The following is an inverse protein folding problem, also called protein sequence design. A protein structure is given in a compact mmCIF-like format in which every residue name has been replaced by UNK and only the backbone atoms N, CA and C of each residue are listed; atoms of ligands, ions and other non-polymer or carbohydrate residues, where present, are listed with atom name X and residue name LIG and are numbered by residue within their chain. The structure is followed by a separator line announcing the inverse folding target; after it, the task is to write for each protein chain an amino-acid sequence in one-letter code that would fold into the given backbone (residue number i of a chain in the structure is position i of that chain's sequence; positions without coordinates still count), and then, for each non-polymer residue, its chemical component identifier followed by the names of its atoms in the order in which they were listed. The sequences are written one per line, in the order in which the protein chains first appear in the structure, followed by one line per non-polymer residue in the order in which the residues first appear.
data_IF_964104651384
#
_entry.id   IF_964104651384
#
_cell.length_a   1.000
_cell.length_b   1.000
_cell.length_c   1.000
_cell.angle_alpha   90.00
_cell.angle_beta   90.00
_cell.angle_gamma   90.00
#
_symmetry.space_group_name_H-M   'P 1'
#
loop_
_entity.id
_entity.type
_entity.pdbx_description
1 polymer ?
#
# COMPACT_ATOMS: atom_id res chain seq x y z
N UNK A 1 1.73 21.19 -18.45
CA UNK A 1 1.50 19.59 -17.11
C UNK A 1 1.43 19.73 -15.96
N UNK A 2 0.68 20.48 -15.23
CA UNK A 2 0.58 20.27 -14.24
C UNK A 2 1.39 19.29 -12.79
N UNK A 3 1.80 20.11 -11.87
CA UNK A 3 2.92 19.35 -10.66
C UNK A 3 1.99 19.04 -9.79
N UNK A 4 0.79 19.01 -9.78
CA UNK A 4 -0.52 19.05 -8.78
C UNK A 4 -1.41 18.04 -9.15
N UNK A 5 -2.43 16.97 -8.53
CA UNK A 5 -3.07 16.08 -8.53
C UNK A 5 -3.97 15.78 -7.63
N UNK A 6 -5.07 15.51 -7.67
CA UNK A 6 -5.81 15.11 -6.49
C UNK A 6 -6.60 13.53 -6.94
N UNK A 7 -6.44 12.39 -5.56
CA UNK A 7 -6.41 11.20 -5.26
C UNK A 7 -8.00 10.93 -5.84
N UNK A 8 -8.59 11.41 -5.87
CA UNK A 8 -10.41 11.50 -6.42
C UNK A 8 -10.21 10.84 -8.12
N UNK A 9 -9.18 11.55 -8.55
CA UNK A 9 -8.80 11.56 -10.54
C UNK A 9 -8.02 10.44 -10.42
N UNK A 10 -7.08 9.73 -9.77
CA UNK A 10 -6.27 8.58 -9.69
C UNK A 10 -7.04 7.31 -9.67
N UNK A 11 -7.33 6.71 -11.00
CA UNK A 11 -7.56 5.15 -11.49
C UNK A 11 -7.07 4.25 -10.41
N UNK A 12 -7.92 3.79 -9.31
CA UNK A 12 -6.93 2.91 -8.43
C UNK A 12 -6.53 1.51 -8.94
N UNK A 13 -5.66 0.90 -8.64
CA UNK A 13 -4.91 -0.36 -8.70
C UNK A 13 -5.61 -1.17 -7.92
N UNK A 14 -5.77 -2.42 -9.08
CA UNK A 14 -5.85 -3.89 -8.31
C UNK A 14 -4.85 -4.38 -7.99
N UNK A 15 -4.03 -4.35 -6.24
CA UNK A 15 -2.69 -4.62 -6.51
C UNK A 15 -2.28 -6.00 -5.93
N UNK A 16 -3.60 -6.43 -5.06
CA UNK A 16 -3.73 -8.23 -4.38
C UNK A 16 -4.91 -8.02 -4.53
N UNK A 17 -6.16 -9.16 -4.60
CA UNK A 17 -7.18 -9.35 -3.94
C UNK A 17 -7.54 -8.91 -2.72
N UNK A 18 -8.91 -8.20 -2.84
CA UNK A 18 -8.93 -7.15 -1.61
C UNK A 18 -8.04 -6.00 -1.03
N UNK A 19 -7.01 -5.64 -2.01
CA UNK A 19 -6.12 -4.41 -1.56
C UNK A 19 -6.16 -3.37 -2.97
N UNK A 20 -6.19 -1.92 -2.79
CA UNK A 20 -6.69 -1.42 -3.89
C UNK A 20 -5.48 -0.26 -3.53
N UNK A 21 -4.99 0.53 -4.48
CA UNK A 21 -3.89 1.55 -4.16
C UNK A 21 -4.10 2.56 -4.65
N UNK A 22 -3.94 3.77 -4.74
CA UNK A 22 -3.57 4.87 -5.69
C UNK A 22 -2.32 5.68 -5.53
N UNK A 23 -1.52 5.18 -6.84
CA UNK A 23 -0.47 5.35 -6.40
C UNK A 23 -0.19 7.05 -7.56
N UNK A 24 1.05 7.24 -7.03
CA UNK A 24 1.32 9.09 -7.20
C UNK A 24 2.76 8.31 -7.91
N UNK A 25 3.22 8.29 -8.86
CA UNK A 25 4.92 7.95 -9.68
C UNK A 25 5.45 9.20 -9.30
N UNK A 26 7.14 9.61 -9.08
CA UNK A 26 7.72 10.71 -9.27
C UNK A 26 8.43 9.54 -9.90
N UNK A 27 9.97 10.63 -10.47
CA UNK A 27 11.22 9.84 -10.74
C UNK A 27 11.96 8.96 -9.71
N UNK A 28 11.63 9.38 -8.67
CA UNK A 28 12.78 8.36 -7.45
C UNK A 28 12.17 7.38 -6.82
N UNK A 29 10.52 7.90 -6.80
CA UNK A 29 9.59 6.94 -5.76
C UNK A 29 8.17 6.42 -6.33
N UNK A 30 7.60 5.88 -5.16
CA UNK A 30 5.93 5.76 -5.79
C UNK A 30 5.36 5.88 -4.29
N UNK A 31 4.97 7.15 -4.22
CA UNK A 31 3.91 7.43 -3.18
C UNK A 31 2.16 6.87 -3.19
N UNK A 32 1.74 5.70 -2.49
CA UNK A 32 0.53 5.12 -2.69
C UNK A 32 -0.33 5.52 -1.28
N UNK A 33 -1.44 5.58 -1.43
CA UNK A 33 -2.94 5.51 -0.88
C UNK A 33 -3.55 3.98 -0.88
N UNK A 34 -3.31 2.86 0.28
CA UNK A 34 -3.87 1.55 0.00
C UNK A 34 -4.37 1.71 1.09
N UNK A 35 -5.96 0.70 0.24
CA UNK A 35 -7.02 0.19 1.52
C UNK A 35 -6.87 -1.14 1.00
N UNK A 36 -7.32 -2.09 2.28
CA UNK A 36 -7.43 -3.15 2.22
C UNK A 36 -8.87 -3.81 3.49
N UNK A 37 -9.49 -4.36 2.50
CA UNK A 37 -10.70 -5.08 2.84
C UNK A 37 -10.32 -5.79 4.17
N UNK A 38 -11.35 -5.71 4.86
CA UNK A 38 -11.56 -6.71 6.08
C UNK A 38 -11.20 -8.26 6.03
N UNK A 39 -10.04 -8.76 6.87
CA UNK A 39 -9.62 -9.81 6.68
C UNK A 39 -8.91 -10.11 5.49
N UNK A 40 -8.23 -9.48 4.92
CA UNK A 40 -7.27 -9.37 3.53
C UNK A 40 -6.34 -10.11 3.97
N UNK A 41 -5.88 -11.01 3.29
CA UNK A 41 -4.10 -11.49 3.68
C UNK A 41 -3.89 -11.68 2.53
N UNK A 42 -2.09 -10.67 2.49
CA UNK A 42 -1.29 -10.54 1.56
C UNK A 42 -0.38 -11.59 1.94
N UNK A 43 -0.24 -12.49 0.49
CA UNK A 43 1.06 -13.53 0.97
C UNK A 43 2.31 -12.85 0.87
N UNK A 44 3.10 -13.94 1.72
CA UNK A 44 4.75 -13.32 1.63
C UNK A 44 5.32 -12.87 0.60
N UNK A 45 5.85 -12.03 0.08
CA UNK A 45 6.48 -11.45 -1.17
C UNK A 45 7.48 -10.50 -1.11
N UNK A 46 8.44 -10.07 -2.10
CA UNK A 46 9.48 -9.06 -1.92
C UNK A 46 10.06 -8.62 -3.34
N UNK A 47 10.34 -7.33 -3.17
CA UNK A 47 10.43 -6.70 -4.24
C UNK A 47 11.91 -5.69 -4.20
N UNK A 48 12.33 -5.29 -4.66
CA UNK A 48 13.63 -4.34 -5.16
C UNK A 48 13.13 -3.24 -4.16
N UNK A 49 12.16 -2.57 -4.79
CA UNK A 49 11.81 -1.52 -3.19
C UNK A 49 11.56 -0.99 -2.16
N UNK A 50 12.40 -0.46 -1.52
CA UNK A 50 12.35 -0.36 -0.55
C UNK A 50 11.27 0.37 -0.15
N UNK A 51 10.41 -0.34 1.07
CA UNK A 51 9.58 0.26 1.55
C UNK A 51 8.68 1.27 2.59
N UNK A 52 8.55 1.98 2.77
CA UNK A 52 8.20 2.75 4.14
C UNK A 52 6.80 3.35 4.29
N UNK A 53 6.20 2.91 5.59
CA UNK A 53 4.80 2.82 5.60
C UNK A 53 4.14 3.41 7.10
N UNK A 54 2.69 4.13 6.75
CA UNK A 54 2.09 4.32 7.98
C UNK A 54 0.68 3.88 7.84
N UNK A 55 0.44 3.27 9.07
CA UNK A 55 -1.31 2.79 9.06
C UNK A 55 -1.97 3.97 9.89
N UNK A 56 -2.76 4.59 8.87
CA UNK A 56 -3.50 5.58 9.48
C UNK A 56 -4.93 5.38 9.80
N UNK A 57 -5.42 4.12 9.58
CA UNK A 57 -6.98 3.31 10.19
C UNK A 57 -6.84 2.24 10.01
N UNK A 58 -8.01 1.34 10.85
CA UNK A 58 -7.79 0.32 10.58
C UNK A 58 -6.90 -0.75 11.37
N UNK A 59 -6.68 -1.61 11.35
CA UNK A 59 -6.14 -2.72 12.11
C UNK A 59 -4.89 -3.73 10.60
N UNK A 60 -3.71 -4.18 11.40
CA UNK A 60 -2.94 -5.25 10.42
C UNK A 60 -2.04 -6.04 11.61
N UNK A 61 -1.86 -7.52 11.02
CA UNK A 61 -0.69 -8.22 11.32
C UNK A 61 0.02 -7.93 10.28
N UNK A 62 1.22 -7.30 10.47
CA UNK A 62 2.43 -7.02 9.71
C UNK A 62 4.06 -8.04 10.05
N UNK A 63 3.98 -8.65 9.11
CA UNK A 63 5.12 -10.01 9.15
C UNK A 63 6.52 -9.29 8.30
N UNK A 64 7.48 -8.32 9.08
CA UNK A 64 8.74 -8.56 8.24
C UNK A 64 10.03 -8.90 8.26
N UNK A 65 10.40 -10.19 7.73
CA UNK A 65 11.93 -10.97 7.81
C UNK A 65 10.82 -12.48 8.61
N UNK A 66 11.59 -12.14 10.02
CA UNK A 66 11.14 -13.02 11.16
C UNK A 66 10.95 -11.87 12.46
N UNK A 67 9.99 -10.32 12.33
CA UNK A 67 9.30 -9.95 13.31
C UNK A 67 7.71 -9.78 12.55
N UNK A 68 6.94 -10.23 13.39
CA UNK A 68 5.48 -9.68 13.49
C UNK A 68 5.51 -9.18 14.61
N UNK A 69 4.41 -8.36 14.05
CA UNK A 69 3.64 -7.03 14.94
C UNK A 69 1.86 -7.27 14.59
N UNK A 70 1.31 -6.61 15.58
CA UNK A 70 0.09 -5.98 15.41
C UNK A 70 0.45 -4.34 15.40
N UNK A 71 -0.47 -4.26 14.43
CA UNK A 71 -0.58 -2.65 13.86
C UNK A 71 -1.98 -2.08 14.69
N UNK A 72 -1.83 -0.49 14.58
CA UNK A 72 -2.57 0.13 15.24
C UNK A 72 -2.45 1.54 14.29
N UNK A 73 -3.51 2.73 14.19
CA UNK A 73 -3.42 3.93 13.76
C UNK A 73 -1.84 4.63 14.35
N UNK A 74 -1.02 5.07 13.23
CA UNK A 74 0.17 5.98 13.98
C UNK A 74 1.40 4.61 14.24
N UNK A 75 1.06 3.49 13.67
CA UNK A 75 2.09 2.25 13.91
C UNK A 75 2.93 3.20 12.22
N UNK A 76 4.52 2.80 12.04
CA UNK A 76 5.03 2.59 10.79
C UNK A 76 5.93 1.41 10.83
N UNK A 77 6.81 1.72 9.60
CA UNK A 77 7.47 0.17 8.99
C UNK A 77 8.51 0.80 7.85
N UNK A 78 9.80 0.05 8.02
CA UNK A 78 10.59 0.06 6.93
C UNK A 78 11.10 -1.19 6.58
N UNK A 79 10.80 -1.21 5.17
CA UNK A 79 10.98 -2.58 4.57
C UNK A 79 12.19 -2.76 3.64
N UNK A 80 13.50 -2.86 3.97
CA UNK A 80 14.63 -2.84 3.12
C UNK A 80 14.52 -3.79 1.77
N UNK A 81 14.88 -3.49 1.06
CA UNK A 81 14.99 -4.03 -0.37
C UNK A 81 14.98 -5.70 -0.31
N UNK A 82 13.75 -6.21 -0.82
CA UNK A 82 14.01 -7.62 -1.02
C UNK A 82 13.56 -8.22 0.10
N UNK A 83 13.88 -7.90 1.14
CA UNK A 83 13.35 -8.19 2.65
C UNK A 83 11.84 -8.86 2.47
N UNK A 84 11.80 -10.10 2.60
CA UNK A 84 10.24 -11.20 2.52
C UNK A 84 9.14 -10.43 3.43
N UNK A 85 7.98 -9.89 3.11
CA UNK A 85 6.45 -9.86 4.00
C UNK A 85 5.56 -10.38 3.47
N UNK A 86 4.83 -9.96 4.34
CA UNK A 86 3.43 -10.42 4.70
C UNK A 86 2.40 -9.31 5.40
N UNK A 87 0.99 -9.50 5.24
CA UNK A 87 -0.07 -8.90 5.82
C UNK A 87 -1.21 -8.97 5.71
N UNK A 88 -1.67 -9.15 7.12
CA UNK A 88 -3.28 -9.86 7.66
C UNK A 88 -4.04 -8.44 7.75
N UNK A 89 -5.02 -8.22 7.40
CA UNK A 89 -6.18 -7.06 7.72
C UNK A 89 -6.50 -7.74 8.77
N UNK A 90 -6.95 -6.59 9.42
CA UNK A 90 -7.70 -7.24 10.40
C UNK A 90 -10.01 -6.55 10.06
N UNK A 91 -10.26 -6.93 11.59
CA UNK A 91 -11.60 -7.41 10.83
C UNK A 91 -12.58 -6.24 10.31
N UNK A 92 -11.86 -4.76 10.60
CA UNK A 92 -12.30 -3.23 9.82
C UNK A 92 -11.35 -2.93 8.77
N UNK A 93 -10.40 -4.09 8.39
CA UNK A 93 -9.87 -3.47 7.24
C UNK A 93 -8.82 -2.36 7.26
N UNK A 94 -8.18 -1.99 6.76
CA UNK A 94 -6.74 -0.86 6.95
C UNK A 94 -6.86 0.15 5.82
N UNK A 95 -6.88 0.90 6.06
CA UNK A 95 -6.15 1.96 5.15
C UNK A 95 -4.38 2.66 5.95
N UNK A 96 -4.24 2.73 4.47
CA UNK A 96 -2.40 3.53 4.50
C UNK A 96 -1.59 4.17 3.67
N UNK A 97 -0.54 4.56 4.19
CA UNK A 97 0.27 5.30 3.21
C UNK A 97 1.51 4.97 3.35
N UNK A 98 2.14 4.96 1.73
CA UNK A 98 3.31 3.93 1.37
C UNK A 98 3.77 4.75 0.61
N UNK A 99 5.51 5.02 0.50
CA UNK A 99 6.62 5.28 -0.24
C UNK A 99 7.13 4.15 -0.16
N UNK A 100 7.44 3.68 -2.32
CA UNK A 100 8.47 3.25 -2.46
C UNK A 100 9.68 3.70 -3.13
N UNK A 101 11.12 3.09 -3.11
CA UNK A 101 11.75 3.85 -3.40
C UNK A 101 13.12 2.31 -4.32
N UNK A 102 12.94 2.33 -5.66
CA UNK A 102 12.63 3.15 -6.52
C UNK A 102 11.31 3.08 -7.24
N UNK A 103 10.66 3.78 -7.87
CA UNK A 103 9.18 4.05 -8.54
C UNK A 103 8.49 2.13 -8.71
N UNK A 104 7.44 1.98 -8.43
CA UNK A 104 6.77 0.32 -8.73
C UNK A 104 6.52 0.53 -9.91
N UNK A 105 7.52 0.69 -11.01
CA UNK A 105 6.98 0.23 -12.38
C UNK A 105 6.73 -1.28 -12.84
N UNK A 106 6.76 -2.32 -11.76
CA UNK A 106 5.83 -3.43 -11.86
C UNK A 106 4.37 -3.09 -12.03
N UNK A 107 3.55 -2.40 -11.52
CA UNK A 107 2.20 -1.98 -10.94
C UNK A 107 1.75 -0.99 -12.18
N UNK A 108 2.72 -0.90 -13.58
CA UNK A 108 2.20 -0.37 -14.67
C UNK A 108 1.08 -1.10 -15.65
N UNK A 109 1.16 -2.37 -15.02
CA UNK A 109 0.97 -3.73 -15.96
C UNK A 109 -0.64 -3.87 -15.01
N UNK A 110 -1.01 -3.39 -13.36
CA UNK A 110 -2.04 -3.76 -12.91
C UNK A 110 -2.93 -3.68 -13.46
N UNK A 111 -4.29 -3.97 -13.16
CA UNK A 111 -5.89 -3.39 -13.76
C UNK A 111 -6.34 -2.26 -12.85
N UNK A 112 -6.82 -1.52 -13.73
CA UNK A 112 -7.16 0.06 -13.01
C UNK A 112 -8.73 0.16 -13.21
N UNK A 113 -9.56 0.69 -12.14
CA UNK A 113 -10.57 0.77 -11.49
C UNK A 113 -11.25 2.10 -12.16
N UNK A 114 -12.23 2.29 -12.27
CA UNK A 114 -13.03 3.83 -12.48
C UNK A 114 -12.44 4.64 -11.24
N UNK A 115 -11.67 5.93 -11.45
CA UNK A 115 -11.55 7.13 -10.38
C UNK A 115 -12.12 7.33 -9.63
N UNK A 116 -11.75 7.24 -8.47
CA UNK A 116 -12.89 7.63 -7.24
C UNK A 116 -12.30 8.00 -6.02
N UNK A 117 -12.54 8.68 -4.99
CA UNK A 117 -12.07 8.52 -3.79
C UNK A 117 -11.81 7.47 -3.22
N UNK A 118 -10.69 7.35 -1.95
CA UNK A 118 -10.08 6.42 -1.15
C UNK A 118 -12.12 6.34 -0.21
N UNK A 119 -12.22 4.85 0.04
CA UNK A 119 -13.84 4.62 1.24
C UNK A 119 -12.92 4.79 2.36
N UNK A 120 -14.45 5.13 3.04
CA UNK A 120 -14.76 5.57 4.14
C UNK A 120 -13.33 6.61 4.81
N UNK A 121 -12.98 7.33 3.98
CA UNK A 121 -12.24 8.82 4.32
C UNK A 121 -13.66 9.84 4.50
#
# INVERSE_FOLDING_TARGET
MSAFGHWDEVAPLQIWDGVVGRAVAGQEATLAAIELDPGTKVPEHHHVNEQTGMLIRGSLTFRIGDETQELRPGSTWVIQADVPHSVDAGPDGAFLIELFAPPREDWAGLGRLQPSPPSGF
#
